data_IF_917100785049
#
_entry.id   IF_917100785049
#
_cell.length_a   1.000
_cell.length_b   1.000
_cell.length_c   1.000
_cell.angle_alpha   90.00
_cell.angle_beta   90.00
_cell.angle_gamma   90.00
#
_symmetry.space_group_name_H-M   'P 1'
#
loop_
_entity.id
_entity.type
_entity.pdbx_description
1 polymer ?
#
# COMPACT_ATOMS: atom_id res chain seq x y z
N UNK A 1 27.15 -3.00 4.03
CA UNK A 1 26.54 -3.84 3.27
C UNK A 1 25.26 -3.48 3.08
N UNK A 2 24.87 -3.55 1.70
CA UNK A 2 23.25 -3.52 1.20
C UNK A 2 22.35 -4.09 2.00
N UNK A 3 22.65 -5.71 2.51
CA UNK A 3 21.73 -6.25 3.37
C UNK A 3 21.09 -5.56 4.53
N UNK A 4 21.30 -4.69 5.35
CA UNK A 4 20.81 -4.35 6.45
C UNK A 4 19.88 -3.14 5.52
N UNK A 5 20.11 -2.30 4.63
CA UNK A 5 19.24 -1.21 3.92
C UNK A 5 18.11 -2.23 4.06
N UNK A 6 18.63 -3.48 3.18
CA UNK A 6 17.42 -4.09 2.39
C UNK A 6 16.77 -4.47 3.53
N UNK A 7 17.12 -4.76 4.38
CA UNK A 7 15.82 -5.81 5.85
C UNK A 7 15.62 -4.28 6.33
N UNK A 8 15.43 -3.40 6.81
CA UNK A 8 15.00 -2.10 7.15
C UNK A 8 13.86 -1.65 5.92
N UNK A 9 14.21 -1.79 4.96
CA UNK A 9 13.55 -1.62 3.88
C UNK A 9 11.93 -2.55 3.95
N UNK A 10 12.60 -3.76 4.33
CA UNK A 10 11.39 -4.91 4.38
C UNK A 10 10.52 -4.66 5.59
N UNK A 11 11.12 -4.29 6.72
CA UNK A 11 10.49 -4.01 7.82
C UNK A 11 9.18 -2.72 7.24
N UNK A 12 9.95 -1.77 6.85
CA UNK A 12 9.11 -0.85 6.90
C UNK A 12 7.99 -0.66 5.48
N UNK A 13 8.43 -1.55 4.58
CA UNK A 13 7.35 -1.93 3.49
C UNK A 13 6.35 -2.76 4.13
N UNK A 14 6.61 -3.58 5.11
CA UNK A 14 5.10 -4.48 6.00
C UNK A 14 4.71 -4.07 7.16
N UNK A 15 5.45 -2.83 7.45
CA UNK A 15 4.57 -1.87 8.41
C UNK A 15 3.20 -0.90 7.42
N UNK A 16 4.08 -0.69 6.19
CA UNK A 16 3.37 -0.08 5.28
C UNK A 16 2.03 -0.93 5.20
N UNK A 17 2.74 -2.37 4.86
CA UNK A 17 1.16 -3.14 4.15
C UNK A 17 0.31 -3.20 5.40
N UNK A 18 1.02 -3.27 6.39
CA UNK A 18 -0.40 -3.85 7.44
C UNK A 18 -1.30 -2.39 7.61
N UNK A 19 -0.69 -1.08 7.62
CA UNK A 19 -0.80 -0.20 7.89
C UNK A 19 -2.27 0.20 7.02
N UNK A 20 -2.33 0.15 5.74
CA UNK A 20 -3.38 -0.03 4.80
C UNK A 20 -4.39 -0.52 4.27
N UNK A 21 -3.92 -2.03 5.15
CA UNK A 21 -4.63 -2.70 4.95
C UNK A 21 -5.77 -2.56 6.02
N UNK A 22 -5.42 -2.15 7.60
CA UNK A 22 -6.19 -1.33 8.04
C UNK A 22 -6.90 -0.50 7.83
N UNK A 23 -6.31 0.32 7.10
CA UNK A 23 -7.67 1.51 6.84
C UNK A 23 -8.05 0.91 5.86
N UNK A 24 -8.01 0.18 4.92
CA UNK A 24 -8.92 -0.76 3.99
C UNK A 24 -9.82 -1.44 4.73
N UNK A 25 -9.66 -2.37 5.64
CA UNK A 25 -10.65 -2.69 7.16
C UNK A 25 -11.39 -1.74 7.62
N UNK A 26 -11.27 -0.21 7.84
CA UNK A 26 -11.71 0.43 8.81
C UNK A 26 -12.10 1.11 7.80
N UNK A 27 -12.31 1.14 6.70
CA UNK A 27 -13.21 2.30 5.71
C UNK A 27 -12.59 3.43 5.25
N UNK A 28 -11.42 3.70 5.99
CA UNK A 28 -10.16 5.08 5.82
C UNK A 28 -10.34 4.87 4.48
N UNK A 29 -9.97 3.56 3.75
CA UNK A 29 -10.01 4.12 2.22
C UNK A 29 -11.29 3.02 1.89
N UNK A 30 -11.79 3.52 0.71
CA UNK A 30 -13.34 3.41 0.52
C UNK A 30 -12.76 2.55 -0.85
N UNK A 31 -13.80 1.71 -0.99
CA UNK A 31 -13.76 1.28 -2.11
C UNK A 31 -14.07 1.31 -3.44
N UNK A 32 -12.86 1.52 -3.94
CA UNK A 32 -13.37 1.92 -5.50
C UNK A 32 -12.69 3.91 -5.70
N UNK A 33 -12.23 3.79 -4.17
CA UNK A 33 -11.73 5.08 -4.26
C UNK A 33 -10.10 4.87 -4.68
N UNK A 34 -9.77 5.93 -5.50
CA UNK A 34 -8.27 6.63 -5.77
C UNK A 34 -7.78 7.06 -5.06
N UNK A 35 -5.97 6.22 -4.95
CA UNK A 35 -5.58 7.26 -4.02
C UNK A 35 -3.68 6.78 -5.12
N UNK A 36 -2.86 8.12 -4.54
CA UNK A 36 -1.53 7.48 -4.98
C UNK A 36 -0.98 7.55 -4.05
N UNK A 37 0.60 7.35 -4.59
CA UNK A 37 1.61 7.11 -4.07
C UNK A 37 1.93 7.96 -2.86
N UNK A 38 2.00 9.26 -3.59
CA UNK A 38 2.33 10.65 -2.74
C UNK A 38 1.44 10.50 -1.50
N UNK A 39 0.14 10.08 -1.37
CA UNK A 39 -0.70 10.38 -0.35
C UNK A 39 -0.43 9.37 0.61
N UNK A 40 -0.03 8.03 0.23
CA UNK A 40 0.64 7.50 1.23
C UNK A 40 1.74 7.65 2.08
N UNK A 41 2.71 8.18 0.90
CA UNK A 41 3.66 8.03 1.93
C UNK A 41 3.15 9.67 2.75
N UNK A 42 2.72 10.71 2.29
CA UNK A 42 2.53 11.49 3.86
C UNK A 42 1.72 10.76 4.96
N UNK A 43 0.48 10.28 4.38
CA UNK A 43 -0.54 9.28 5.73
C UNK A 43 0.67 8.88 6.76
N UNK A 44 1.65 7.52 5.94
CA UNK A 44 2.17 6.82 6.50
C UNK A 44 3.68 7.51 7.31
N UNK A 45 3.82 8.38 6.36
CA UNK A 45 5.08 9.13 6.90
C UNK A 45 6.20 8.34 6.85
N UNK A 46 6.25 7.86 5.42
CA UNK A 46 7.48 6.64 4.98
C UNK A 46 7.36 6.83 3.74
N UNK A 47 9.21 6.44 3.48
CA UNK A 47 9.86 6.43 2.04
C UNK A 47 9.08 6.27 0.70
N UNK A 48 8.96 6.32 -0.59
CA UNK A 48 8.84 6.16 -1.17
C UNK A 48 8.69 4.35 -1.40
N UNK A 49 9.81 3.87 -1.92
CA UNK A 49 10.16 2.27 -1.48
C UNK A 49 9.66 1.26 -1.28
N UNK A 50 9.48 2.20 0.56
CA UNK A 50 8.64 0.92 1.05
C UNK A 50 6.88 0.94 0.72
N UNK A 51 6.42 2.27 0.69
CA UNK A 51 5.16 2.27 0.48
C UNK A 51 4.64 1.97 -1.16
N UNK A 52 5.75 1.77 -2.20
CA UNK A 52 5.64 0.93 -3.57
C UNK A 52 5.81 -0.39 -3.26
N UNK A 53 6.48 -0.81 -2.22
CA UNK A 53 6.36 -1.94 -2.56
C UNK A 53 5.42 -2.96 -1.75
N UNK A 54 4.69 -2.01 -0.63
CA UNK A 54 3.29 -2.66 0.06
C UNK A 54 2.31 -1.99 -0.87
N UNK A 55 2.44 -1.66 -1.71
CA UNK A 55 1.35 -1.30 -2.56
C UNK A 55 1.38 -2.47 -3.82
N UNK A 56 2.47 -2.84 -4.16
CA UNK A 56 2.66 -4.08 -4.69
C UNK A 56 1.82 -5.23 -4.33
N UNK A 57 2.15 -5.38 -3.15
CA UNK A 57 1.90 -6.63 -2.26
C UNK A 57 0.29 -7.14 -2.33
N UNK A 58 0.01 -5.44 -1.94
CA UNK A 58 -1.66 -5.15 -1.60
C UNK A 58 -2.00 -5.77 -3.23
N UNK A 59 -1.38 -5.01 -4.27
CA UNK A 59 -2.56 -5.81 -5.55
C UNK A 59 -2.07 -7.27 -5.87
N UNK A 60 -0.85 -8.16 -5.28
CA UNK A 60 -1.16 -9.14 -5.28
C UNK A 60 -1.69 -9.82 -5.10
N UNK A 61 -2.21 -9.43 -3.20
CA UNK A 61 -3.53 -9.86 -2.46
C UNK A 61 -4.85 -9.74 -3.02
N UNK A 62 -4.80 -8.54 -4.14
CA UNK A 62 -6.09 -8.14 -4.71
C UNK A 62 -6.83 -7.24 -4.14
N UNK A 63 -5.90 -6.32 -2.79
CA UNK A 63 -6.42 -5.81 -1.72
C UNK A 63 -6.55 -4.19 -2.92
N UNK A 64 -5.87 -4.17 -3.74
CA UNK A 64 -5.68 -2.84 -4.32
C UNK A 64 -5.41 -3.22 -5.58
N UNK A 65 -6.02 -2.19 -7.12
CA UNK A 65 -5.34 -2.59 -7.90
C UNK A 65 -4.66 -1.11 -8.51
N UNK A 66 -3.58 -1.97 -9.55
CA UNK A 66 -2.86 -0.41 -9.92
C UNK A 66 -3.14 -0.01 -11.35
N UNK A 67 -3.62 1.23 -11.49
CA UNK A 67 -3.91 1.98 -12.44
C UNK A 67 -2.31 3.12 -13.65
N UNK A 68 -2.01 2.46 -14.23
CA UNK A 68 -1.14 3.28 -14.64
C UNK A 68 -1.71 4.85 -14.90
N UNK A 69 -0.81 6.05 -14.75
CA UNK A 69 -1.44 7.32 -14.73
C UNK A 69 -2.24 7.83 -14.11
N UNK A 70 -3.21 6.38 -13.24
CA UNK A 70 -5.10 7.31 -12.67
C UNK A 70 -4.33 7.19 -11.16
N UNK A 71 -3.50 5.94 -10.84
CA UNK A 71 -3.13 5.89 -9.27
C UNK A 71 -3.64 4.32 -9.03
N UNK A 72 -3.87 4.68 -7.63
CA UNK A 72 -4.12 2.96 -7.13
C UNK A 72 -5.58 2.97 -6.41
N UNK A 73 -6.64 2.03 -7.12
CA UNK A 73 -7.99 1.96 -6.62
C UNK A 73 -7.91 1.01 -5.88
N UNK A 74 -8.56 1.21 -4.48
CA UNK A 74 -9.41 0.63 -3.75
C UNK A 74 -10.00 -0.79 -4.29
N UNK A 75 -9.72 -1.94 -4.40
CA UNK A 75 -10.62 -2.81 -4.94
C UNK A 75 -11.72 -3.36 -3.71
N UNK A 76 -12.94 -3.34 -3.83
CA UNK A 76 -13.94 -4.20 -3.22
C UNK A 76 -13.62 -5.13 -2.60
N UNK A 77 -13.66 -5.41 -1.50
CA UNK A 77 -13.83 -6.84 -0.83
C UNK A 77 -15.02 -7.65 -1.50
N UNK A 78 -14.11 -9.01 -2.47
CA UNK A 78 -15.52 -9.82 -2.83
C UNK A 78 -16.33 -11.13 -1.69
N UNK A 79 -17.05 -10.69 -1.12
CA UNK A 79 -17.46 -12.10 -0.50
C UNK A 79 -17.43 -13.43 -1.03
N UNK A 80 -17.71 -13.83 -0.69
CA UNK A 80 -17.45 -15.08 -1.45
C UNK A 80 -17.07 -15.51 -1.13
#
# INVERSE_FOLDING_TARGET
MPRIATEKQKCLSRVAYDRIKVMIRQKELMPGQFINESQLQETLELGRTPVREAVLALAQDRLVTIHPRKGIEVTRPTPK
#
